data_IF_274409453424
#
_entry.id   IF_274409453424
#
_cell.length_a   1.000
_cell.length_b   1.000
_cell.length_c   1.000
_cell.angle_alpha   90.00
_cell.angle_beta   90.00
_cell.angle_gamma   90.00
#
_symmetry.space_group_name_H-M   'P 1'
#
loop_
_entity.id
_entity.type
_entity.pdbx_description
1 polymer ?
#
# COMPACT_ATOMS: atom_id res chain seq x y z
N UNK A 1 5.53 -2.61 5.25
CA UNK A 1 5.55 -1.20 5.52
C UNK A 1 6.02 -0.66 3.82
N UNK A 2 6.58 1.18 4.10
CA UNK A 2 6.41 1.77 2.93
C UNK A 2 7.51 0.95 1.45
N UNK A 3 8.71 0.80 1.84
CA UNK A 3 9.19 -0.25 1.40
C UNK A 3 8.65 -1.53 0.53
N UNK A 4 7.64 -2.54 1.29
CA UNK A 4 7.02 -3.53 0.57
C UNK A 4 6.28 -2.56 -0.41
N UNK A 5 5.69 -1.75 -0.29
CA UNK A 5 4.61 -1.12 -1.60
C UNK A 5 5.81 -0.74 -3.02
N UNK A 6 6.71 0.07 -2.71
CA UNK A 6 7.74 0.06 -3.73
C UNK A 6 8.38 -1.10 -4.26
N UNK A 7 8.60 -2.37 -3.59
CA UNK A 7 8.50 -4.11 -4.00
C UNK A 7 7.58 -4.45 -5.31
N UNK A 8 6.23 -3.85 -4.46
CA UNK A 8 4.91 -4.20 -5.63
C UNK A 8 4.83 -3.37 -6.62
N UNK A 9 5.39 -2.55 -6.89
CA UNK A 9 5.87 -1.80 -7.58
C UNK A 9 6.38 -1.77 -9.06
N UNK A 10 7.56 -2.76 -8.70
CA UNK A 10 8.78 -3.60 -9.33
C UNK A 10 10.38 -2.94 -8.92
N UNK A 11 10.55 -1.87 -7.79
CA UNK A 11 11.41 -1.96 -7.66
C UNK A 11 12.04 -2.94 -6.63
N UNK A 12 12.34 -3.95 -7.05
CA UNK A 12 12.80 -5.08 -6.31
C UNK A 12 14.09 -5.70 -5.95
N UNK A 13 15.30 -4.75 -6.71
CA UNK A 13 17.39 -4.65 -6.43
C UNK A 13 17.12 -3.78 -5.69
N UNK A 14 17.75 -4.24 -4.68
CA UNK A 14 18.65 -3.73 -3.27
C UNK A 14 20.02 -3.49 -3.65
N UNK A 15 19.83 -1.59 -4.51
CA UNK A 15 21.08 -1.18 -4.94
C UNK A 15 21.97 -0.49 -3.85
N UNK A 16 22.77 -0.60 -2.89
CA UNK A 16 22.99 0.00 -1.87
C UNK A 16 21.71 0.90 -0.82
N UNK A 17 21.85 1.58 -0.35
CA UNK A 17 20.78 2.36 0.17
C UNK A 17 19.43 2.10 -0.04
N UNK A 18 19.13 2.20 -1.32
CA UNK A 18 18.01 2.20 -2.03
C UNK A 18 17.12 0.92 -2.85
N UNK A 19 16.52 1.44 -3.27
CA UNK A 19 15.14 0.22 -4.29
C UNK A 19 15.64 0.19 -5.84
N UNK A 20 15.98 0.00 -6.36
CA UNK A 20 15.93 0.02 -8.54
C UNK A 20 14.85 -0.57 -8.57
N UNK A 21 14.91 -0.40 -9.81
CA UNK A 21 14.22 -1.73 -11.01
C UNK A 21 15.36 -2.68 -11.74
N UNK A 22 14.88 -4.09 -11.60
CA UNK A 22 16.20 -4.72 -12.12
C UNK A 22 16.62 -4.43 -13.38
N UNK A 23 17.66 -4.39 -13.78
CA UNK A 23 18.38 -3.76 -15.15
C UNK A 23 17.55 -4.73 -16.00
N UNK A 24 17.13 -5.97 -16.36
CA UNK A 24 16.28 -6.76 -17.12
C UNK A 24 15.35 -5.91 -17.94
N UNK A 25 14.56 -4.91 -16.93
CA UNK A 25 13.38 -4.39 -17.20
C UNK A 25 13.03 -3.49 -17.77
N UNK A 26 12.52 -3.25 -19.22
CA UNK A 26 12.38 -2.29 -19.81
C UNK A 26 11.28 -1.21 -19.33
N UNK A 27 10.74 -1.34 -18.76
CA UNK A 27 9.83 -0.34 -17.49
C UNK A 27 8.79 -1.51 -16.96
N UNK A 28 7.95 -0.40 -15.89
CA UNK A 28 7.37 -0.39 -15.34
C UNK A 28 5.57 -1.63 -15.91
N UNK A 29 5.44 -2.85 -14.59
CA UNK A 29 4.20 -3.24 -15.27
C UNK A 29 2.55 -2.19 -15.51
N UNK A 30 2.35 -1.65 -16.38
CA UNK A 30 1.66 -0.68 -15.99
C UNK A 30 -0.06 -1.13 -15.22
N UNK A 31 -0.57 -1.96 -15.69
CA UNK A 31 -1.54 -2.73 -15.04
C UNK A 31 -1.37 -3.27 -13.64
N UNK A 32 -0.18 -3.67 -13.29
CA UNK A 32 0.36 -3.81 -11.64
C UNK A 32 0.42 -2.48 -10.77
N UNK A 33 1.69 -1.46 -11.54
CA UNK A 33 1.30 0.18 -10.93
C UNK A 33 -0.03 0.15 -10.59
N UNK A 34 -0.83 0.31 -11.45
CA UNK A 34 -2.15 0.88 -11.93
C UNK A 34 -3.01 0.69 -10.60
N UNK A 35 -2.88 -1.04 -10.06
CA UNK A 35 -3.69 -2.00 -8.87
C UNK A 35 -3.32 -1.72 -8.05
N UNK A 36 -1.71 -1.44 -7.64
CA UNK A 36 -0.89 -1.21 -6.48
C UNK A 36 -1.15 0.58 -6.05
N UNK A 37 -0.91 1.00 -7.04
CA UNK A 37 -1.56 2.29 -6.62
C UNK A 37 -2.90 3.05 -6.58
N UNK A 38 -4.02 2.22 -7.16
CA UNK A 38 -5.59 2.16 -6.75
C UNK A 38 -5.60 1.75 -4.98
N UNK A 39 -5.01 -0.02 -5.02
CA UNK A 39 -5.21 0.12 -3.44
C UNK A 39 -4.76 0.79 -1.98
N UNK A 40 -3.57 1.74 -2.37
CA UNK A 40 -2.63 2.73 -1.84
C UNK A 40 -3.55 4.01 -1.32
N UNK A 41 -4.30 4.72 -2.54
CA UNK A 41 -5.26 5.39 -2.29
C UNK A 41 -6.64 5.24 -1.85
N UNK A 42 -7.09 4.43 -2.01
CA UNK A 42 -8.37 3.53 -1.51
C UNK A 42 -8.28 3.47 0.22
N UNK A 43 -6.67 2.51 0.85
CA UNK A 43 -6.43 2.75 2.08
C UNK A 43 -6.28 4.11 2.62
N UNK A 44 -5.27 4.63 1.97
CA UNK A 44 -4.93 6.36 2.47
C UNK A 44 -6.99 7.13 2.64
N UNK A 45 -7.26 6.73 1.76
CA UNK A 45 -9.10 7.44 1.97
C UNK A 45 -9.46 7.26 2.68
N UNK A 46 -9.75 5.92 3.35
CA UNK A 46 -10.51 5.43 4.13
C UNK A 46 -10.10 5.47 5.49
N UNK A 47 -8.16 5.51 5.72
CA UNK A 47 -7.42 5.71 6.63
C UNK A 47 -8.11 7.53 7.09
N UNK A 48 -8.36 8.43 5.97
CA UNK A 48 -8.46 9.78 6.38
C UNK A 48 -9.92 9.80 6.88
N UNK A 49 -10.67 9.26 6.31
CA UNK A 49 -12.47 9.03 6.69
C UNK A 49 -12.43 8.20 8.47
N UNK A 50 -11.98 7.46 8.41
CA UNK A 50 -11.61 7.23 9.76
C UNK A 50 -11.03 7.91 10.86
N UNK A 51 -10.15 9.08 10.70
CA UNK A 51 -9.32 9.92 11.53
C UNK A 51 -10.35 11.56 11.58
N UNK A 52 -11.63 11.37 10.44
CA UNK A 52 -12.33 12.28 10.47
C UNK A 52 -13.86 11.85 11.21
N UNK A 53 -14.04 10.57 11.60
CA UNK A 53 -15.35 9.99 12.26
C UNK A 53 -16.31 10.22 10.87
N UNK A 54 -15.78 10.03 10.31
CA UNK A 54 -16.61 9.89 8.70
C UNK A 54 -17.11 8.45 7.63
N UNK A 55 -15.97 7.44 8.31
CA UNK A 55 -16.13 6.03 7.42
C UNK A 55 -17.20 5.78 7.66
N UNK A 56 -17.85 5.00 6.87
CA UNK A 56 -19.07 4.43 6.59
C UNK A 56 -19.12 2.96 7.69
N UNK A 57 -18.07 2.11 7.70
CA UNK A 57 -17.79 1.14 8.56
C UNK A 57 -17.12 1.00 9.45
N UNK A 58 -16.76 1.81 10.40
CA UNK A 58 -15.51 2.48 11.49
C UNK A 58 -15.23 1.08 12.14
N UNK A 59 -16.42 0.01 12.80
CA UNK A 59 -15.99 -0.76 13.23
C UNK A 59 -15.19 -2.15 13.10
N UNK A 60 -15.32 -2.15 11.97
CA UNK A 60 -14.39 -2.65 10.94
C UNK A 60 -12.83 -3.08 11.01
N UNK A 61 -12.64 -1.20 11.09
CA UNK A 61 -11.00 -1.25 11.39
C UNK A 61 -10.96 -1.59 12.72
N UNK A 62 -11.81 -0.96 14.04
CA UNK A 62 -11.71 -1.08 15.52
C UNK A 62 -11.33 -2.72 15.52
N UNK A 63 -11.96 -3.29 14.91
CA UNK A 63 -11.47 -5.10 15.20
C UNK A 63 -9.92 -5.17 14.70
N UNK A 64 -9.74 -5.03 13.42
CA UNK A 64 -8.51 -5.09 12.58
C UNK A 64 -7.02 -4.31 13.46
N UNK A 65 -7.43 -2.92 14.41
CA UNK A 65 -6.57 -2.23 14.60
C UNK A 65 -6.27 -2.39 16.54
N UNK A 66 -7.29 -2.64 16.76
CA UNK A 66 -7.47 -3.40 18.44
C UNK A 66 -6.75 -4.62 18.94
N UNK A 67 -7.39 -5.34 17.33
CA UNK A 67 -7.45 -7.04 17.97
C UNK A 67 -9.00 -7.60 18.93
N UNK A 68 -9.66 -7.96 17.46
CA UNK A 68 -10.79 -8.64 17.98
C UNK A 68 -10.80 -9.30 19.23
N UNK A 69 -11.90 -8.90 19.99
CA UNK A 69 -11.88 -9.02 21.17
C UNK A 69 -11.91 -10.88 21.87
N UNK A 70 -10.76 -11.64 21.85
CA UNK A 70 -11.21 -13.19 22.11
C UNK A 70 -11.34 -12.97 23.25
#
# INVERSE_FOLDING_TARGET
GGRGVLRLLGYTEESGEGLSFPPEVEGPDPPRVASVTADVLVLRAEMDLLLANQHTNPQFFTQILMGGDE
#
